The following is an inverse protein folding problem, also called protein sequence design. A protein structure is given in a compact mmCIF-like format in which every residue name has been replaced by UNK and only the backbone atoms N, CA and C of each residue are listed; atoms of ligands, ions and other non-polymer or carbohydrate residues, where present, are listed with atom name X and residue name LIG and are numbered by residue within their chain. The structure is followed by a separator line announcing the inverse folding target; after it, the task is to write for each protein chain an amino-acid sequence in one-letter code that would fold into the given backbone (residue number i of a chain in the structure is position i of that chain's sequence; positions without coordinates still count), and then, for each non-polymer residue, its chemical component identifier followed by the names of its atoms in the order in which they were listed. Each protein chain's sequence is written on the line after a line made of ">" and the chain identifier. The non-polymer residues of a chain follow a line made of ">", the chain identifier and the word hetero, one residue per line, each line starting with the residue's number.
data_IF_746635295378
#
_entry.id   IF_746635295378
#
_cell.length_a   1.000
_cell.length_b   1.000
_cell.length_c   1.000
_cell.angle_alpha   90.00
_cell.angle_beta   90.00
_cell.angle_gamma   90.00
#
_symmetry.space_group_name_H-M   'P 1'
#
loop_
_entity.id
_entity.type
_entity.pdbx_description
1 polymer ?
#
# COMPACT_ATOMS: atom_id res chain seq x y z
N UNK A 1 -0.38 -0.01 -17.06
CA UNK A 1 -1.18 -0.75 -16.18
C UNK A 1 -1.62 0.07 -15.34
N UNK A 2 -2.83 -0.72 -14.18
CA UNK A 2 -2.93 -0.15 -13.04
C UNK A 2 -2.40 -0.79 -11.87
N UNK A 3 -1.86 -0.15 -11.21
CA UNK A 3 -0.70 -0.63 -10.06
C UNK A 3 -1.40 -0.35 -8.35
N UNK A 4 -1.35 -1.79 -7.65
CA UNK A 4 -1.77 -1.13 -6.36
C UNK A 4 -0.42 -0.91 -5.54
N UNK A 5 -0.49 -0.36 -4.89
CA UNK A 5 0.72 -0.01 -3.83
C UNK A 5 0.15 -0.25 -2.63
N UNK A 6 0.90 -0.85 -1.86
CA UNK A 6 0.69 -1.58 -0.09
C UNK A 6 1.71 -1.09 0.22
N UNK A 7 2.28 0.29 1.20
CA UNK A 7 3.27 0.82 1.63
C UNK A 7 3.00 1.35 3.11
N UNK A 8 4.15 2.14 3.56
CA UNK A 8 3.77 3.06 4.43
C UNK A 8 4.28 4.50 3.81
N UNK A 9 2.97 5.56 4.25
CA UNK A 9 3.69 7.13 3.77
C UNK A 9 3.48 7.66 5.26
N UNK A 10 5.16 8.33 4.26
CA UNK A 10 5.80 9.12 5.73
C UNK A 10 5.75 10.74 5.33
N UNK A 11 5.54 11.02 6.34
CA UNK A 11 5.40 12.74 6.95
C UNK A 11 6.44 13.19 6.62
N UNK A 12 7.91 12.89 6.58
CA UNK A 12 8.66 13.61 6.27
C UNK A 12 9.88 12.75 5.30
N UNK A 13 10.38 13.07 3.86
CA UNK A 13 10.96 12.11 3.18
C UNK A 13 10.03 11.83 1.68
N UNK A 14 10.49 11.34 0.84
CA UNK A 14 9.60 11.16 -0.51
C UNK A 14 10.37 9.84 -0.75
N UNK A 15 9.40 8.84 0.41
CA UNK A 15 10.07 7.15 0.28
C UNK A 15 8.85 6.63 0.02
N UNK A 16 9.14 5.31 0.18
CA UNK A 16 8.48 4.41 -0.33
C UNK A 16 6.97 4.42 -0.86
N UNK A 17 5.53 4.73 -0.24
CA UNK A 17 4.33 5.23 -1.10
C UNK A 17 4.74 6.29 -2.08
N UNK A 18 5.06 7.38 -1.13
CA UNK A 18 4.95 8.41 -2.20
C UNK A 18 6.22 8.54 -3.62
N UNK A 19 7.25 7.95 -3.07
CA UNK A 19 8.07 7.97 -4.06
C UNK A 19 7.72 7.20 -5.10
N UNK A 20 7.36 5.63 -4.93
CA UNK A 20 6.96 4.61 -5.79
C UNK A 20 5.53 5.51 -6.52
N UNK A 21 4.64 5.95 -6.21
CA UNK A 21 3.62 6.63 -6.71
C UNK A 21 3.69 7.78 -7.71
N UNK A 22 5.35 8.51 -7.49
CA UNK A 22 5.31 9.45 -8.49
C UNK A 22 5.86 9.13 -9.77
N UNK A 23 6.95 8.09 -9.30
CA UNK A 23 7.45 7.29 -10.18
C UNK A 23 6.84 6.45 -11.03
N UNK A 24 6.20 5.77 -10.92
CA UNK A 24 5.19 4.94 -11.76
C UNK A 24 4.36 6.09 -12.27
N UNK A 25 3.69 6.78 -11.74
CA UNK A 25 2.80 7.99 -12.97
C UNK A 25 3.88 8.64 -13.81
N UNK A 26 5.02 8.92 -13.45
CA UNK A 26 5.25 9.50 -14.24
C UNK A 26 6.14 8.72 -15.73
N UNK A 27 5.97 7.69 -15.35
CA UNK A 27 5.97 6.59 -16.42
C UNK A 27 4.83 6.02 -17.18
N UNK A 28 3.58 6.73 -16.90
CA UNK A 28 2.79 6.29 -17.59
C UNK A 28 1.42 5.42 -17.39
N UNK A 29 1.77 4.42 -15.79
CA UNK A 29 1.36 3.64 -15.44
C UNK A 29 0.43 4.47 -14.63
N UNK A 30 -1.30 3.85 -13.93
CA UNK A 30 -1.97 4.41 -12.82
C UNK A 30 -1.82 3.46 -11.44
N UNK A 31 -2.07 4.70 -10.81
CA UNK A 31 -1.46 4.09 -9.36
C UNK A 31 -2.85 4.25 -8.57
N UNK A 32 -3.54 2.35 -7.84
CA UNK A 32 -3.66 2.76 -6.40
C UNK A 32 -3.10 2.57 -5.25
N UNK A 33 -3.02 3.61 -4.53
CA UNK A 33 -2.02 3.57 -3.06
C UNK A 33 -2.69 3.68 -1.91
N UNK A 34 -2.23 2.45 -1.10
CA UNK A 34 -2.99 2.63 0.21
C UNK A 34 -1.84 2.24 1.68
N UNK A 35 -2.30 2.89 2.05
CA UNK A 35 -1.20 2.85 3.24
C UNK A 35 -1.28 1.74 4.41
N UNK A 36 -0.09 1.03 4.62
CA UNK A 36 0.19 0.19 5.71
C UNK A 36 -0.38 1.09 6.56
N UNK A 37 0.63 1.79 6.70
CA UNK A 37 1.10 2.61 8.19
C UNK A 37 1.37 4.00 7.65
N UNK A 38 1.25 5.30 8.76
CA UNK A 38 1.37 6.39 8.68
C UNK A 38 2.57 6.46 10.10
N UNK A 39 3.34 7.41 8.99
CA UNK A 39 4.97 7.19 9.98
C UNK A 39 5.28 8.76 9.98
N UNK A 40 5.52 9.53 11.00
CA UNK A 40 5.87 10.77 11.24
C UNK A 40 7.08 11.19 9.95
N UNK A 41 8.03 9.77 9.92
CA UNK A 41 9.45 10.04 9.50
C UNK A 41 10.27 8.89 9.77
N UNK A 42 11.14 8.51 8.32
CA UNK A 42 11.87 7.65 8.16
C UNK A 42 12.63 6.99 9.35
N UNK A 43 12.76 5.46 9.93
CA UNK A 43 13.19 5.12 11.62
C UNK A 43 13.99 5.36 11.57
N UNK A 44 15.57 5.26 10.66
CA UNK A 44 16.61 5.87 10.64
C UNK A 44 16.74 7.23 11.88
N UNK A 45 16.35 7.99 11.97
CA UNK A 45 15.91 9.01 13.01
C UNK A 45 15.87 9.08 14.61
N UNK A 46 15.56 7.08 14.43
CA UNK A 46 16.03 6.62 15.96
C UNK A 46 14.36 6.83 16.83
N UNK A 47 13.70 7.28 16.36
CA UNK A 47 12.23 7.35 16.83
C UNK A 47 10.99 7.71 16.10
N UNK A 48 9.78 7.44 15.89
CA UNK A 48 8.76 7.63 15.14
C UNK A 48 7.51 7.61 15.21
N UNK A 49 6.49 8.39 15.08
CA UNK A 49 4.86 7.90 15.50
C UNK A 49 4.34 7.67 14.53
N UNK A 50 3.67 6.64 14.57
CA UNK A 50 2.88 5.36 13.50
C UNK A 50 1.85 5.02 14.26
N UNK A 51 1.07 5.16 12.66
CA UNK A 51 0.02 4.59 12.99
C UNK A 51 -0.65 3.49 11.69
N UNK A 52 -1.43 1.94 12.64
CA UNK A 52 -1.07 1.20 11.87
C UNK A 52 -2.93 1.53 11.03
N UNK A 53 -2.72 1.15 9.84
CA UNK A 53 -3.43 1.48 9.03
C UNK A 53 -4.16 0.36 8.37
N UNK A 54 -4.28 -0.78 9.14
CA UNK A 54 -4.83 -2.15 8.55
C UNK A 54 -6.48 -2.10 7.99
N UNK A 55 -7.30 -1.28 9.14
CA UNK A 55 -9.08 -1.33 8.77
C UNK A 55 -8.85 -0.58 7.94
N UNK A 56 -8.58 0.60 7.79
CA UNK A 56 -8.41 1.44 6.45
C UNK A 56 -8.50 0.86 5.51
N UNK A 57 -7.44 0.27 5.54
CA UNK A 57 -6.72 -0.15 3.89
C UNK A 57 -8.08 -1.50 3.55
N UNK A 58 -7.89 -2.22 4.42
CA UNK A 58 -8.95 -3.28 4.35
C UNK A 58 -10.31 -2.82 3.47
N UNK A 59 -10.99 -1.79 4.57
CA UNK A 59 -12.54 -1.29 3.95
C UNK A 59 -11.91 -0.07 2.62
N UNK A 60 -11.40 0.50 2.64
CA UNK A 60 -10.73 0.96 1.17
C UNK A 60 -10.82 -0.33 0.21
N UNK A 61 -10.05 -1.14 -0.08
CA UNK A 61 -10.13 -2.60 -0.57
C UNK A 61 -11.52 -2.45 -1.35
N UNK A 62 -12.30 -3.12 -0.08
CA UNK A 62 -13.99 -3.55 -0.12
C UNK A 62 -14.42 -2.31 -1.14
N UNK A 63 -14.51 -0.90 -1.19
CA UNK A 63 -15.15 0.02 -1.37
C UNK A 63 -14.84 0.16 -2.64
N UNK A 64 -13.24 0.29 -3.23
CA UNK A 64 -12.85 0.27 -4.22
C UNK A 64 -13.40 -1.31 -5.74
N UNK A 65 -13.22 -2.38 -4.33
CA UNK A 65 -14.15 -3.57 -5.62
C UNK A 65 -15.98 -3.59 -6.02
N UNK A 66 -16.50 -2.63 -5.12
CA UNK A 66 -17.95 -1.97 -5.36
C UNK A 66 -17.76 -1.35 -5.81
N UNK A 67 -16.73 -0.31 -6.51
CA UNK A 67 -16.57 0.69 -7.75
C UNK A 67 -16.19 0.33 -8.75
N UNK A 68 -15.83 -1.12 -9.02
CA UNK A 68 -15.30 -2.01 -9.85
C UNK A 68 -13.65 -1.36 -10.20
N UNK A 69 -12.76 -0.90 -9.66
CA UNK A 69 -12.02 -0.26 -9.41
C UNK A 69 -10.79 -2.27 -9.35
N UNK A 70 -10.35 -2.42 -10.51
CA UNK A 70 -9.26 -3.24 -10.66
C UNK A 70 -7.88 -2.58 -10.84
N UNK A 71 -6.88 -3.60 -10.59
CA UNK A 71 -5.57 -3.58 -10.71
C UNK A 71 -4.88 -4.80 -11.34
N UNK A 72 -3.43 -4.54 -12.15
CA UNK A 72 -3.03 -5.76 -12.86
C UNK A 72 -1.71 -6.08 -12.04
N UNK A 73 -1.27 -5.00 -11.38
CA UNK A 73 -0.02 -5.36 -10.24
C UNK A 73 -0.09 -5.31 -8.99
N UNK A 74 0.53 -6.03 -8.05
CA UNK A 74 0.40 -5.53 -6.64
C UNK A 74 1.96 -5.59 -6.07
N UNK A 75 2.39 -4.59 -5.48
CA UNK A 75 3.32 -4.13 -4.88
C UNK A 75 3.10 -3.95 -3.18
N UNK A 76 3.47 -5.02 -2.17
CA UNK A 76 3.83 -4.71 -0.57
C UNK A 76 4.93 -4.53 -0.46
N UNK A 77 4.87 -3.46 0.43
CA UNK A 77 6.32 -2.61 0.21
C UNK A 77 6.74 -2.50 1.95
N UNK A 78 5.72 -2.71 3.02
CA UNK A 78 5.72 -2.43 3.97
C UNK A 78 4.71 -3.28 5.25
N UNK A 79 5.29 -3.79 6.30
CA UNK A 79 4.10 -4.26 7.20
C UNK A 79 4.41 -4.35 8.38
N UNK A 80 3.37 -3.77 9.44
CA UNK A 80 3.45 -3.62 10.49
C UNK A 80 3.80 -4.42 11.77
N UNK A 81 3.29 -5.68 11.43
CA UNK A 81 3.30 -6.52 12.52
C UNK A 81 2.50 -8.16 11.49
N UNK A 82 2.21 -9.04 12.41
CA UNK A 82 2.17 -10.52 12.46
C UNK A 82 0.36 -10.11 11.53
N UNK A 83 -0.38 -9.83 12.40
CA UNK A 83 -1.92 -9.45 11.91
C UNK A 83 -2.03 -8.78 10.92
N UNK A 84 -1.46 -7.75 10.12
CA UNK A 84 -1.41 -7.24 8.99
C UNK A 84 -0.77 -7.65 8.33
N UNK A 85 0.68 -8.65 8.44
CA UNK A 85 0.95 -9.66 7.76
C UNK A 85 -0.79 -11.05 6.99
N UNK A 86 -0.91 -11.12 7.99
CA UNK A 86 -2.45 -12.12 7.73
C UNK A 86 -3.42 -11.67 6.43
N UNK A 87 -3.43 -10.45 6.91
CA UNK A 87 -4.41 -9.27 5.69
C UNK A 87 -3.84 -9.25 4.50
N UNK A 88 -2.16 -8.99 4.39
CA UNK A 88 -1.56 -8.32 3.29
C UNK A 88 -1.80 -9.91 2.57
N UNK A 89 -1.59 -11.08 3.07
CA UNK A 89 -1.48 -12.73 2.40
C UNK A 89 -2.55 -12.96 1.95
N UNK A 90 -3.97 -12.47 2.23
CA UNK A 90 -5.21 -12.83 2.02
C UNK A 90 -5.22 -11.98 0.41
N UNK A 91 -4.59 -10.82 0.38
CA UNK A 91 -5.01 -9.98 -0.43
C UNK A 91 -3.83 -10.31 -1.73
N UNK A 92 -2.66 -10.97 -1.23
CA UNK A 92 -1.93 -11.34 -2.09
C UNK A 92 -2.37 -12.81 -2.68
N UNK A 93 -3.37 -13.64 -1.87
CA UNK A 93 -3.68 -15.08 -2.54
C UNK A 93 -4.73 -14.38 -3.18
N UNK A 94 -5.26 -13.85 -3.13
CA UNK A 94 -7.07 -13.84 -4.19
C UNK A 94 -6.36 -12.32 -5.28
N UNK A 95 -5.43 -11.84 -5.20
CA UNK A 95 -4.48 -11.54 -6.83
C UNK A 95 -4.06 -12.43 -7.38
N UNK A 96 -3.55 -13.76 -6.67
CA UNK A 96 -3.03 -14.76 -7.59
C UNK A 96 -3.90 -15.33 -8.39
N UNK A 97 -4.77 -15.34 -7.76
CA UNK A 97 -6.16 -15.97 -8.28
C UNK A 97 -7.04 -15.84 -9.35
N UNK A 98 -6.36 -14.46 -9.47
CA UNK A 98 -6.88 -13.59 -10.68
C UNK A 98 -5.92 -13.57 -11.55
N UNK A 99 -4.97 -14.16 -11.45
CA UNK A 99 -4.03 -14.11 -12.81
C UNK A 99 -2.54 -12.77 -12.38
N UNK A 100 -2.95 -12.09 -10.98
CA UNK A 100 -2.10 -10.89 -11.19
C UNK A 100 -0.61 -11.41 -10.17
#
# INVERSE_FOLDING_TARGET
>A
MTILLLGDLTGRSRVALRMLTYELEARGHEVLALPTALISNTLNLGQAAMLDTTDYLMRSLETWEKLGLTYDALYIGFVTGVAQAEKLCEIAEAAKKRGI
#
